data_IF_090205160901
#
_entry.id   IF_090205160901
#
_cell.length_a   1.000
_cell.length_b   1.000
_cell.length_c   1.000
_cell.angle_alpha   90.00
_cell.angle_beta   90.00
_cell.angle_gamma   90.00
#
_symmetry.space_group_name_H-M   'P 1'
#
loop_
_entity.id
_entity.type
_entity.pdbx_description
1 polymer ?
#
# COMPACT_ATOMS: atom_id res chain seq x y z
N UNK A 1 -6.52 13.06 -10.74
CA UNK A 1 -6.85 12.54 -9.81
C UNK A 1 -5.76 12.35 -8.45
N UNK A 2 -6.21 12.87 -7.21
CA UNK A 2 -5.27 12.43 -6.18
C UNK A 2 -4.67 10.98 -6.00
N UNK A 3 -2.86 10.92 -6.05
CA UNK A 3 -2.49 10.37 -6.07
C UNK A 3 -2.40 9.14 -5.06
N UNK A 4 -3.13 9.71 -3.89
CA UNK A 4 -3.59 9.02 -1.94
C UNK A 4 -4.64 8.74 -2.83
N UNK A 5 -5.59 9.57 -3.16
CA UNK A 5 -6.72 8.56 -3.59
C UNK A 5 -6.76 7.57 -4.58
N UNK A 6 -5.95 7.60 -5.51
CA UNK A 6 -6.24 6.12 -6.42
C UNK A 6 -5.02 4.94 -5.66
N UNK A 7 -4.48 5.41 -4.92
CA UNK A 7 -3.40 4.37 -3.87
C UNK A 7 -4.53 3.45 -2.68
N UNK A 8 -5.28 4.43 -1.89
CA UNK A 8 -6.36 4.09 -1.34
C UNK A 8 -7.17 2.85 -1.80
N UNK A 9 -8.14 3.82 -3.27
CA UNK A 9 -8.90 2.54 -3.83
C UNK A 9 -8.55 1.21 -4.22
N UNK A 10 -7.47 1.49 -4.28
CA UNK A 10 -6.57 0.18 -5.24
C UNK A 10 -6.52 -0.94 -3.90
N UNK A 11 -5.91 -0.16 -2.46
CA UNK A 11 -5.95 -1.14 -1.49
C UNK A 11 -7.10 -1.72 -1.11
N UNK A 12 -8.53 -0.92 -1.25
CA UNK A 12 -9.63 -1.25 -0.45
C UNK A 12 -10.24 -2.35 -1.52
N UNK A 13 -9.99 -2.08 -2.71
CA UNK A 13 -10.51 -3.52 -3.60
C UNK A 13 -8.94 -4.49 -3.61
N UNK A 14 -7.88 -4.59 -3.44
CA UNK A 14 -7.51 -6.19 -2.48
C UNK A 14 -8.30 -6.46 -1.19
N UNK A 15 -8.77 -5.58 -0.11
CA UNK A 15 -8.75 -6.06 0.68
C UNK A 15 -10.51 -6.64 0.70
N UNK A 16 -10.95 -6.26 0.06
CA UNK A 16 -12.44 -6.46 -0.39
C UNK A 16 -12.26 -7.91 -1.22
N UNK A 17 -11.46 -8.35 -1.90
CA UNK A 17 -11.16 -9.55 -2.69
C UNK A 17 -10.39 -10.73 -1.76
N UNK A 18 -10.56 -10.07 -0.54
CA UNK A 18 -9.45 -11.20 0.18
C UNK A 18 -8.09 -10.37 0.46
N UNK A 19 -7.05 -10.50 1.58
CA UNK A 19 -6.24 -9.75 1.50
C UNK A 19 -5.41 -10.98 1.10
N UNK A 20 -4.11 -10.52 0.30
CA UNK A 20 -2.87 -11.53 -0.16
C UNK A 20 -2.09 -10.49 -0.27
N UNK A 21 -0.64 -10.63 0.88
CA UNK A 21 0.67 -10.45 0.29
C UNK A 21 1.27 -10.09 -1.25
N UNK A 22 1.22 -10.90 -1.54
CA UNK A 22 1.12 -11.19 -3.36
C UNK A 22 0.52 -9.87 -3.56
N UNK A 23 -0.61 -10.06 -4.08
CA UNK A 23 -1.23 -9.27 -4.70
C UNK A 23 -1.18 -7.58 -3.82
N UNK A 24 -0.94 -7.33 -2.80
CA UNK A 24 -0.67 -6.33 -2.29
C UNK A 24 0.78 -5.36 -2.83
N UNK A 25 1.74 -6.42 -2.49
CA UNK A 25 3.03 -6.33 -2.96
C UNK A 25 3.15 -5.88 -4.62
N UNK A 26 2.30 -6.55 -5.69
CA UNK A 26 2.28 -6.27 -7.08
C UNK A 26 1.82 -4.80 -7.29
N UNK A 27 0.33 -4.79 -6.26
CA UNK A 27 0.13 -3.17 -6.64
C UNK A 27 0.67 -2.36 -6.25
N UNK A 28 1.05 -2.34 -5.12
CA UNK A 28 2.61 -1.08 -4.94
C UNK A 28 3.76 -1.21 -5.89
N UNK A 29 3.94 -2.32 -6.30
CA UNK A 29 5.07 -1.97 -7.50
C UNK A 29 4.63 -1.63 -8.69
N UNK A 30 3.60 -1.60 -9.13
CA UNK A 30 3.01 -1.12 -10.51
C UNK A 30 2.34 0.01 -10.38
N UNK A 31 2.22 0.25 -9.12
CA UNK A 31 1.42 1.69 -8.77
C UNK A 31 3.16 2.63 -8.99
N UNK A 32 4.25 2.44 -7.75
CA UNK A 32 5.29 3.18 -8.20
C UNK A 32 5.99 3.28 -9.32
N UNK A 33 5.77 1.92 -10.19
CA UNK A 33 6.28 2.22 -11.88
C UNK A 33 5.48 3.19 -12.27
N UNK A 34 4.27 2.93 -12.65
CA UNK A 34 3.57 4.05 -13.09
C UNK A 34 3.60 5.68 -13.03
N UNK A 35 4.28 6.08 -11.52
CA UNK A 35 3.71 7.09 -10.85
C UNK A 35 4.90 7.51 -10.29
N UNK A 36 5.23 8.94 -10.65
CA UNK A 36 6.27 9.59 -10.29
C UNK A 36 5.64 10.61 -8.58
N UNK A 37 5.73 9.34 -7.72
CA UNK A 37 5.40 9.72 -6.42
C UNK A 37 6.45 10.97 -5.85
N UNK A 38 5.89 12.10 -5.57
CA UNK A 38 6.52 13.26 -5.04
C UNK A 38 6.36 13.21 -3.30
N UNK A 39 5.20 12.64 -3.23
CA UNK A 39 4.41 12.99 -1.42
C UNK A 39 5.26 11.90 -0.59
N UNK A 40 6.05 12.08 0.20
CA UNK A 40 6.50 11.48 1.24
C UNK A 40 6.22 10.53 1.65
N UNK A 41 4.91 10.49 2.43
CA UNK A 41 4.11 9.96 3.19
C UNK A 41 3.51 8.88 2.08
N UNK A 42 2.86 8.87 0.96
CA UNK A 42 2.43 8.19 0.15
C UNK A 42 3.43 7.17 -0.19
N UNK A 43 4.69 8.07 -0.83
CA UNK A 43 6.09 7.35 -1.31
C UNK A 43 6.52 5.94 -0.22
N UNK A 44 6.81 6.36 1.35
CA UNK A 44 6.74 5.19 2.35
C UNK A 44 5.40 4.35 1.93
N UNK A 45 4.56 4.66 2.38
CA UNK A 45 3.50 3.78 2.16
C UNK A 45 4.14 2.49 1.08
N UNK A 46 3.98 3.08 0.04
CA UNK A 46 4.19 2.21 -1.18
C UNK A 46 5.28 0.92 -1.51
N UNK A 47 6.71 2.06 -0.21
CA UNK A 47 7.90 0.98 -0.48
C UNK A 47 7.78 0.34 0.94
N UNK A 48 7.02 0.46 1.74
CA UNK A 48 6.64 -0.39 2.85
C UNK A 48 6.05 -1.43 2.08
N UNK A 49 4.57 -1.86 1.44
CA UNK A 49 3.88 -2.75 0.54
C UNK A 49 4.92 -3.31 -0.30
N UNK A 50 5.49 -2.33 -0.86
CA UNK A 50 6.25 -3.45 -2.01
C UNK A 50 7.63 -4.23 -1.70
N UNK A 51 7.89 -4.44 -0.13
CA UNK A 51 8.62 -5.35 0.16
C UNK A 51 7.97 -6.31 1.65
N UNK A 52 6.82 -6.67 1.64
CA UNK A 52 6.17 -7.53 2.73
C UNK A 52 5.94 -9.11 2.18
N UNK A 53 6.49 -9.24 0.83
CA UNK A 53 6.66 -10.43 0.51
C UNK A 53 8.19 -11.21 0.21
N UNK A 54 9.07 -9.91 0.42
CA UNK A 54 10.48 -9.94 0.16
C UNK A 54 10.92 -11.04 1.62
N UNK A 55 10.28 -11.67 2.34
CA UNK A 55 10.72 -12.00 3.76
C UNK A 55 9.71 -11.95 4.87
N UNK A 56 9.99 -13.09 6.19
CA UNK A 56 9.09 -12.98 7.26
C UNK A 56 9.43 -11.89 7.60
N UNK A 57 10.29 -11.13 7.98
CA UNK A 57 10.44 -9.86 8.81
C UNK A 57 10.13 -8.41 8.50
N UNK A 58 9.34 -8.90 6.87
CA UNK A 58 8.68 -7.15 6.60
C UNK A 58 7.20 -8.19 6.10
N UNK A 59 6.83 -8.96 6.62
CA UNK A 59 5.66 -9.84 6.61
C UNK A 59 4.68 -8.48 7.03
N UNK A 60 3.54 -8.25 6.18
CA UNK A 60 2.41 -7.37 7.08
C UNK A 60 1.14 -7.70 6.91
N UNK A 61 0.39 -7.91 7.98
CA UNK A 61 -1.38 -8.21 7.79
C UNK A 61 -2.06 -6.63 6.90
N UNK A 62 -3.41 -7.29 6.65
CA UNK A 62 -4.11 -6.46 6.19
C UNK A 62 -4.23 -5.11 7.14
N UNK A 63 -4.19 -5.92 8.59
CA UNK A 63 -4.60 -5.11 9.99
C UNK A 63 -3.65 -3.52 10.07
N UNK A 64 -2.27 -4.20 9.49
CA UNK A 64 -0.77 -3.41 9.49
C UNK A 64 -0.85 -2.34 8.43
N UNK A 65 -1.17 -2.93 6.91
CA UNK A 65 -1.13 -2.00 6.43
C UNK A 65 -2.02 -0.64 6.44
N UNK A 66 -3.68 -1.49 6.85
CA UNK A 66 -4.67 -0.13 7.60
C UNK A 66 -4.06 0.87 8.87
N UNK A 67 -3.19 -0.02 9.39
CA UNK A 67 -2.42 1.40 10.51
C UNK A 67 -1.30 2.10 10.13
N UNK A 68 -0.38 1.82 9.44
CA UNK A 68 0.78 2.32 8.45
C UNK A 68 -0.18 3.49 7.73
N UNK A 69 -1.35 3.58 6.78
CA UNK A 69 -1.90 4.03 6.05
C UNK A 69 -2.91 5.19 6.63
N UNK A 70 -3.45 4.64 8.07
CA UNK A 70 -3.92 5.99 8.96
C UNK A 70 -2.75 6.32 9.54
N UNK A 71 -1.57 6.36 9.84
CA UNK A 71 -0.49 6.94 10.48
C UNK A 71 0.25 7.74 9.70
N UNK A 72 0.79 7.64 8.75
CA UNK A 72 1.32 8.20 8.01
C UNK A 72 -0.06 9.09 6.98
N UNK A 73 -0.77 8.93 6.69
CA UNK A 73 -2.27 9.70 5.44
C UNK A 73 -3.23 10.10 6.36
N UNK A 74 -3.66 9.80 7.80
CA UNK A 74 -4.56 10.16 8.19
C UNK A 74 -5.86 9.59 7.60
N UNK A 75 -5.85 8.56 6.84
CA UNK A 75 -6.86 8.01 6.10
C UNK A 75 -7.08 6.76 6.90
N UNK A 76 -8.79 6.17 6.91
CA UNK A 76 -9.24 5.20 7.17
C UNK A 76 -9.53 4.38 5.88
N UNK A 77 -8.99 2.86 5.79
CA UNK A 77 -9.05 1.88 5.21
C UNK A 77 -10.31 1.02 5.20
#
# INVERSE_FOLDING_TARGET
MDLREEFIEGLRLIFKQGYSSELATKYAFDFYLKHKISDKDLYDIVEDIMIIDAGSEFEMTEGEIKKLVKEKLKINL
#
